data_IF_304042965368
#
_entry.id   IF_304042965368
#
_cell.length_a   1.000
_cell.length_b   1.000
_cell.length_c   1.000
_cell.angle_alpha   90.00
_cell.angle_beta   90.00
_cell.angle_gamma   90.00
#
_symmetry.space_group_name_H-M   'P 1'
#
loop_
_entity.id
_entity.type
_entity.pdbx_description
1 polymer ?
#
# COMPACT_ATOMS: atom_id res chain seq x y z
N UNK A 1 -6.57 -17.11 -24.06
CA UNK A 1 -7.59 -16.60 -23.02
C UNK A 1 -6.39 -16.57 -22.34
N UNK A 2 -6.35 -15.13 -21.92
CA UNK A 2 -5.31 -14.98 -20.68
C UNK A 2 -6.29 -14.64 -19.56
N UNK A 3 -5.81 -15.18 -18.57
CA UNK A 3 -6.71 -15.30 -17.10
C UNK A 3 -6.31 -13.48 -16.53
N UNK A 4 -7.39 -12.92 -16.25
CA UNK A 4 -7.46 -11.76 -16.05
C UNK A 4 -7.42 -11.49 -14.58
N UNK A 5 -6.67 -12.20 -13.87
CA UNK A 5 -6.91 -12.32 -12.30
C UNK A 5 -5.92 -12.05 -11.27
N UNK A 6 -4.19 -11.33 -11.55
CA UNK A 6 -3.20 -11.65 -11.20
C UNK A 6 -3.01 -10.98 -10.02
N UNK A 7 -2.96 -11.53 -8.25
CA UNK A 7 -2.00 -10.87 -7.47
C UNK A 7 -0.71 -11.50 -7.82
N UNK A 8 0.56 -10.22 -7.08
CA UNK A 8 1.73 -10.54 -7.20
C UNK A 8 2.27 -11.15 -5.63
N UNK A 9 3.07 -12.15 -5.98
CA UNK A 9 3.47 -13.26 -4.95
C UNK A 9 4.77 -13.04 -5.37
N UNK A 10 5.81 -13.05 -4.00
CA UNK A 10 7.06 -13.15 -3.82
C UNK A 10 7.55 -14.01 -3.39
N UNK A 11 8.25 -14.93 -4.02
CA UNK A 11 8.79 -16.58 -3.35
C UNK A 11 10.56 -16.13 -4.04
N UNK A 12 11.02 -16.60 -3.36
CA UNK A 12 12.30 -16.39 -3.61
C UNK A 12 13.60 -15.52 -4.37
N UNK A 13 12.98 -14.12 -4.13
CA UNK A 13 13.51 -13.18 -5.01
C UNK A 13 12.51 -13.29 -6.70
N UNK A 14 11.63 -13.58 -6.99
CA UNK A 14 11.13 -14.18 -8.02
C UNK A 14 9.61 -13.78 -7.90
N UNK A 15 9.29 -13.09 -9.27
CA UNK A 15 8.03 -12.09 -9.13
C UNK A 15 7.24 -13.30 -9.96
N UNK A 16 6.30 -14.04 -8.88
CA UNK A 16 5.25 -14.88 -9.62
C UNK A 16 3.87 -14.29 -9.68
N UNK A 17 3.25 -14.26 -10.78
CA UNK A 17 2.22 -13.81 -10.94
C UNK A 17 0.92 -15.02 -11.32
N UNK A 18 -0.06 -14.71 -9.99
CA UNK A 18 -0.87 -15.95 -9.51
C UNK A 18 -1.98 -15.52 -9.89
N UNK A 19 -3.30 -16.29 -10.41
CA UNK A 19 -4.60 -16.33 -10.96
C UNK A 19 -5.11 -16.14 -9.36
N UNK A 20 -6.52 -15.14 -8.96
CA UNK A 20 -7.02 -15.38 -7.93
C UNK A 20 -7.38 -14.31 -7.39
N UNK A 21 -6.88 -13.61 -7.24
CA UNK A 21 -7.46 -12.13 -5.94
C UNK A 21 -6.71 -10.53 -6.23
N UNK A 22 -8.20 -9.51 -6.43
CA UNK A 22 -7.94 -7.79 -6.75
C UNK A 22 -7.54 -8.01 -8.17
N UNK A 23 -8.37 -7.05 -8.43
CA UNK A 23 -8.15 -6.49 -10.24
C UNK A 23 -7.68 -5.05 -9.90
N UNK A 24 -6.15 -5.31 -9.56
CA UNK A 24 -5.55 -3.88 -10.14
C UNK A 24 -5.24 -3.15 -11.29
N UNK A 25 -6.40 -2.50 -11.61
CA UNK A 25 -6.34 -1.64 -13.02
C UNK A 25 -5.55 -1.32 -12.95
N UNK A 26 -4.66 -0.31 -12.16
CA UNK A 26 -3.09 0.51 -12.59
C UNK A 26 -1.79 -0.53 -12.80
N UNK A 27 -1.91 -1.15 -12.06
CA UNK A 27 -0.61 -2.89 -12.23
C UNK A 27 -0.94 -3.67 -13.81
N UNK A 28 -2.32 -3.71 -14.13
CA UNK A 28 -2.69 -4.39 -15.45
C UNK A 28 -2.44 -3.65 -16.42
N UNK A 29 -2.36 -2.07 -16.02
CA UNK A 29 -2.31 -0.86 -17.18
C UNK A 29 -0.84 -1.05 -17.10
N UNK A 30 -0.01 -0.70 -16.27
CA UNK A 30 1.47 -0.72 -16.40
C UNK A 30 2.34 -1.88 -17.14
N UNK A 31 2.14 -3.45 -16.51
CA UNK A 31 2.25 -4.36 -17.14
C UNK A 31 2.27 -4.43 -18.55
N UNK A 32 1.31 -4.61 -18.84
CA UNK A 32 0.65 -4.34 -20.46
C UNK A 32 1.52 -3.34 -21.18
N UNK A 33 1.36 -2.27 -20.78
CA UNK A 33 2.19 -1.49 -21.15
C UNK A 33 3.82 -1.68 -21.66
N UNK A 34 4.40 -2.60 -20.35
CA UNK A 34 5.58 -2.92 -20.60
C UNK A 34 5.94 -4.42 -21.27
N UNK A 35 4.89 -5.10 -21.55
CA UNK A 35 5.00 -6.09 -22.50
C UNK A 35 5.04 -5.87 -23.87
N UNK A 36 4.04 -4.73 -23.88
CA UNK A 36 3.74 -4.44 -25.63
C UNK A 36 4.72 -3.68 -25.75
N UNK A 37 5.50 -3.03 -24.85
CA UNK A 37 6.26 -1.83 -25.71
C UNK A 37 7.84 -2.41 -26.11
N UNK A 38 8.27 -1.49 -27.23
CA UNK A 38 9.58 -2.80 -28.18
C UNK A 38 10.82 -2.57 -27.17
N UNK A 39 11.39 -3.41 -27.52
CA UNK A 39 12.67 -3.69 -27.14
C UNK A 39 13.42 -2.16 -27.16
N UNK A 40 14.56 -2.30 -25.81
CA UNK A 40 15.55 -1.34 -25.77
C UNK A 40 14.88 0.24 -26.13
N UNK A 41 13.48 0.11 -25.72
CA UNK A 41 12.97 1.44 -26.03
C UNK A 41 12.48 2.48 -24.77
N UNK A 42 12.95 3.83 -25.03
CA UNK A 42 12.51 4.67 -23.60
C UNK A 42 11.03 4.48 -22.67
N UNK A 43 10.23 3.94 -23.97
CA UNK A 43 9.24 3.63 -23.74
C UNK A 43 8.81 2.51 -22.64
N UNK A 44 9.43 1.34 -23.15
CA UNK A 44 9.64 0.38 -22.22
C UNK A 44 10.39 0.06 -21.00
N UNK A 45 11.20 1.07 -20.83
CA UNK A 45 11.99 1.47 -19.71
C UNK A 45 11.42 2.31 -18.67
N UNK A 46 10.50 3.50 -19.36
CA UNK A 46 9.61 3.95 -18.21
C UNK A 46 8.53 3.04 -18.05
N UNK A 47 7.86 2.21 -18.96
CA UNK A 47 6.88 1.16 -18.07
C UNK A 47 7.21 0.76 -16.92
N UNK A 48 8.67 -0.09 -17.29
CA UNK A 48 9.43 -0.94 -16.41
C UNK A 48 9.66 -0.14 -15.12
N UNK A 49 9.52 1.06 -15.05
CA UNK A 49 10.05 1.68 -14.04
C UNK A 49 8.76 2.12 -12.77
N UNK A 50 7.70 2.59 -14.04
CA UNK A 50 6.72 2.79 -13.50
C UNK A 50 6.08 1.43 -12.81
N UNK A 51 5.86 0.23 -13.42
CA UNK A 51 5.57 -1.38 -12.96
C UNK A 51 6.07 -1.13 -11.92
N UNK A 52 7.75 -1.12 -11.04
CA UNK A 52 8.71 -1.15 -10.52
C UNK A 52 8.22 -0.50 -9.19
N UNK A 53 7.88 0.79 -9.37
CA UNK A 53 7.43 1.70 -8.43
C UNK A 53 5.74 1.20 -7.99
N UNK A 54 5.12 0.93 -8.97
CA UNK A 54 3.77 0.24 -8.30
C UNK A 54 3.92 -0.99 -7.14
N UNK A 55 4.65 -2.02 -7.55
CA UNK A 55 5.16 -3.17 -6.94
C UNK A 55 5.71 -2.79 -5.70
N UNK A 56 6.79 -1.88 -5.72
CA UNK A 56 7.18 -1.50 -4.32
C UNK A 56 6.41 -0.84 -2.75
N UNK A 57 5.62 -0.24 -3.56
CA UNK A 57 4.99 0.35 -3.20
C UNK A 57 3.78 -0.62 -2.73
N UNK A 58 3.28 -1.18 -3.15
CA UNK A 58 2.17 -2.39 -2.53
C UNK A 58 2.83 -3.70 -1.95
N UNK A 59 3.92 -3.57 -1.99
CA UNK A 59 4.69 -4.94 -1.14
C UNK A 59 4.93 -4.29 -0.05
N UNK A 60 5.27 -2.69 0.16
CA UNK A 60 5.44 -1.99 1.87
C UNK A 60 3.49 -2.44 2.32
N UNK A 61 2.68 -2.53 1.97
CA UNK A 61 1.22 -2.57 2.06
C UNK A 61 1.17 -3.89 2.83
N UNK A 62 1.48 -4.94 1.64
CA UNK A 62 1.22 -6.25 1.84
C UNK A 62 2.11 -7.38 2.99
N UNK A 63 3.25 -6.71 3.60
CA UNK A 63 3.84 -7.06 4.72
C UNK A 63 3.84 -7.25 5.97
N UNK A 64 2.23 -6.58 6.55
CA UNK A 64 1.56 -6.18 7.93
C UNK A 64 0.32 -7.59 7.86
N UNK A 65 1.44 -8.85 8.24
CA UNK A 65 -0.06 -9.84 9.32
C UNK A 65 -0.36 -9.04 10.26
N UNK A 66 -1.44 -8.12 10.49
CA UNK A 66 -2.31 -8.19 11.18
C UNK A 66 -3.46 -8.76 11.59
N UNK A 67 -3.82 -8.51 13.30
CA UNK A 67 -4.70 -9.29 13.95
C UNK A 67 -5.94 -8.94 13.55
N UNK A 68 -7.31 -9.70 14.06
CA UNK A 68 -8.15 -9.37 13.82
C UNK A 68 -9.21 -8.25 13.57
N UNK A 69 -8.11 -7.41 14.29
CA UNK A 69 -8.26 -5.80 14.72
C UNK A 69 -8.41 -4.88 13.45
N UNK A 70 -7.15 -5.80 12.93
CA UNK A 70 -6.65 -4.90 11.59
C UNK A 70 -8.06 -4.90 10.56
N UNK A 71 -8.81 -6.69 10.81
CA UNK A 71 -9.79 -6.79 9.43
C UNK A 71 -11.15 -6.27 10.54
N UNK A 72 -11.85 -6.31 11.15
CA UNK A 72 -12.62 -5.64 11.56
C UNK A 72 -13.32 -4.81 10.51
N UNK A 73 -14.83 -5.27 10.50
CA UNK A 73 -15.44 -4.44 9.46
C UNK A 73 -16.40 -4.08 10.84
N UNK A 74 -16.80 -2.77 10.68
CA UNK A 74 -18.07 -2.04 11.22
C UNK A 74 -19.52 -2.19 10.31
N UNK A 75 -19.85 -2.47 11.39
CA UNK A 75 -22.05 -2.52 11.22
C UNK A 75 -21.89 -1.80 10.02
N UNK A 76 -22.75 -2.04 9.26
CA UNK A 76 -23.36 -0.66 8.14
C UNK A 76 -24.83 -0.15 8.81
N UNK A 77 -24.00 1.24 8.87
CA UNK A 77 -24.56 2.68 8.98
C UNK A 77 -23.52 3.04 10.39
N UNK A 78 -22.78 2.70 10.75
CA UNK A 78 -21.71 3.15 11.58
C UNK A 78 -20.51 4.19 11.23
N UNK A 79 -19.92 5.08 11.96
CA UNK A 79 -19.19 5.96 11.00
C UNK A 79 -17.67 5.16 11.34
N UNK A 80 -16.81 5.36 10.08
CA UNK A 80 -15.64 4.71 9.74
C UNK A 80 -14.79 4.27 11.09
N UNK A 81 -13.94 5.92 12.06
CA UNK A 81 -13.60 6.16 12.90
C UNK A 81 -15.01 7.05 13.52
N UNK A 82 -14.23 6.78 15.11
CA UNK A 82 -15.03 6.94 16.11
C UNK A 82 -14.21 8.61 16.69
N UNK A 83 -13.41 8.33 16.50
CA UNK A 83 -11.85 9.73 16.78
C UNK A 83 -11.46 9.96 15.68
N UNK A 84 -11.97 11.20 14.88
CA UNK A 84 -11.19 11.67 13.78
C UNK A 84 -9.88 11.69 13.62
N UNK A 85 -9.57 12.91 14.92
CA UNK A 85 -8.38 13.22 15.15
C UNK A 85 -7.24 12.23 15.90
N UNK A 86 -8.00 11.18 16.07
CA UNK A 86 -6.91 9.66 16.33
C UNK A 86 -6.67 9.31 14.77
N UNK A 87 -7.70 9.36 13.84
CA UNK A 87 -6.87 8.86 12.88
C UNK A 87 -6.32 10.08 11.84
N UNK A 88 -6.24 11.01 12.05
CA UNK A 88 -5.52 11.82 11.43
C UNK A 88 -4.35 11.75 11.60
N UNK A 89 -3.89 11.49 13.35
CA UNK A 89 -2.59 11.06 14.31
C UNK A 89 -2.09 10.17 13.59
N UNK A 90 -2.90 9.01 13.74
CA UNK A 90 -2.58 7.87 13.20
C UNK A 90 -1.92 7.71 11.52
N UNK A 91 -2.23 8.48 11.31
CA UNK A 91 -1.99 8.60 9.49
C UNK A 91 -0.40 9.19 9.39
N UNK A 92 -0.22 10.15 10.23
CA UNK A 92 0.84 11.28 10.05
C UNK A 92 2.05 10.66 10.58
N UNK A 93 1.84 9.71 11.82
CA UNK A 93 2.77 8.56 12.31
C UNK A 93 3.27 7.67 11.30
N UNK A 94 2.04 6.76 10.65
CA UNK A 94 2.62 5.77 9.89
C UNK A 94 3.24 6.51 8.61
N UNK A 95 3.23 7.48 7.94
CA UNK A 95 3.53 8.47 7.24
C UNK A 95 5.20 9.12 7.20
N UNK A 96 5.36 9.18 8.64
CA UNK A 96 6.76 9.40 9.05
C UNK A 96 7.41 8.37 9.18
N UNK A 97 7.27 7.23 9.10
CA UNK A 97 7.30 5.86 9.54
C UNK A 97 8.27 5.37 8.04
N UNK A 98 6.78 5.46 7.63
CA UNK A 98 6.69 4.16 6.29
C UNK A 98 6.89 4.94 5.06
N UNK A 99 6.78 6.33 4.81
CA UNK A 99 6.16 6.99 3.66
C UNK A 99 4.87 6.95 3.21
N UNK A 100 4.64 8.16 2.53
CA UNK A 100 3.52 8.55 2.18
C UNK A 100 2.57 7.68 1.88
N UNK A 101 1.14 7.72 2.31
CA UNK A 101 0.38 6.68 1.80
C UNK A 101 -0.26 7.34 0.46
N UNK A 102 0.25 6.33 -0.50
CA UNK A 102 -0.47 6.53 -2.11
C UNK A 102 -1.57 6.56 -2.45
N UNK A 103 -2.71 7.01 -3.23
CA UNK A 103 -3.93 6.68 -3.32
C UNK A 103 -4.08 5.17 -2.94
N UNK A 104 -3.01 4.14 -3.71
CA UNK A 104 -3.75 2.88 -2.78
C UNK A 104 -3.46 2.85 -1.74
N UNK A 105 -2.40 3.22 -0.63
CA UNK A 105 -2.29 3.24 0.36
C UNK A 105 -3.68 3.54 1.26
N UNK A 106 -4.33 4.93 0.81
CA UNK A 106 -5.52 5.14 1.34
C UNK A 106 -7.22 4.59 1.35
N UNK A 107 -7.14 3.32 0.39
CA UNK A 107 -7.85 2.53 0.22
C UNK A 107 -7.38 2.00 1.37
N UNK A 108 -6.92 1.93 2.51
CA UNK A 108 -6.52 0.80 3.10
C UNK A 108 -6.95 1.63 4.93
N UNK A 109 -7.00 3.09 4.54
CA UNK A 109 -7.33 3.93 5.76
C UNK A 109 -8.34 3.19 7.22
N UNK A 110 -9.57 2.47 6.65
CA UNK A 110 -10.09 1.50 7.71
C UNK A 110 -9.11 0.72 8.68
N UNK A 111 -8.04 0.38 7.58
CA UNK A 111 -7.14 -0.21 8.61
C UNK A 111 -6.22 0.59 10.20
N UNK A 112 -6.23 1.68 9.97
CA UNK A 112 -6.20 2.83 10.64
C UNK A 112 -7.12 3.22 11.60
N UNK A 113 -8.63 3.42 10.79
CA UNK A 113 -9.66 3.54 11.74
C UNK A 113 -9.85 3.04 12.82
N UNK A 114 -9.68 1.13 12.56
CA UNK A 114 -9.82 0.30 13.66
C UNK A 114 -8.49 0.16 14.19
N UNK A 115 -7.33 0.93 14.22
CA UNK A 115 -6.63 0.97 15.33
C UNK A 115 -6.89 1.65 16.48
N UNK A 116 -7.51 3.25 16.00
CA UNK A 116 -8.36 3.87 16.58
C UNK A 116 -9.47 3.57 17.89
N UNK A 117 -10.56 3.04 16.73
CA UNK A 117 -11.15 2.51 17.76
C UNK A 117 -11.21 1.33 18.92
N UNK A 118 -10.04 0.41 18.25
CA UNK A 118 -9.63 -0.13 18.78
C UNK A 118 -8.66 0.66 20.67
N UNK A 119 -8.51 1.89 20.48
CA UNK A 119 -8.22 2.74 21.12
C UNK A 119 -6.79 2.77 21.85
N UNK A 120 -5.65 2.24 20.80
CA UNK A 120 -4.35 2.27 20.23
C UNK A 120 -3.76 3.64 20.51
N UNK A 121 -2.82 3.86 21.18
CA UNK A 121 -2.19 4.76 21.57
C UNK A 121 -1.30 5.51 20.13
N UNK A 122 -0.89 7.04 20.04
CA UNK A 122 0.39 6.90 19.24
C UNK A 122 1.37 6.65 20.05
N UNK A 123 2.32 6.49 20.75
CA UNK A 123 3.08 6.04 21.45
C UNK A 123 3.52 4.66 20.97
N UNK A 124 2.45 3.55 21.10
CA UNK A 124 2.47 2.82 20.27
C UNK A 124 2.66 2.17 18.75
N UNK A 125 1.58 3.16 17.76
CA UNK A 125 1.65 2.90 16.82
C UNK A 125 3.09 3.62 16.22
N UNK A 126 3.71 4.54 16.81
CA UNK A 126 5.09 4.94 16.40
C UNK A 126 6.37 3.74 16.67
N UNK A 127 6.29 2.79 17.41
CA UNK A 127 7.48 2.63 18.13
C UNK A 127 6.89 1.06 17.09
N UNK A 128 5.88 0.78 16.94
CA UNK A 128 5.19 -0.57 15.63
C UNK A 128 5.89 0.13 14.63
N UNK A 129 5.66 0.93 13.96
CA UNK A 129 5.68 1.89 12.49
C UNK A 129 7.49 1.55 12.32
N UNK A 130 8.28 2.21 13.47
CA UNK A 130 9.13 2.26 13.36
C UNK A 130 10.36 0.97 13.01
N UNK A 131 9.81 0.16 13.73
CA UNK A 131 9.89 -1.30 13.41
C UNK A 131 9.72 -2.17 12.88
N UNK A 132 8.71 -2.06 11.88
CA UNK A 132 8.60 -2.55 10.75
C UNK A 132 8.81 -2.08 9.91
N UNK A 133 8.59 -0.49 9.70
CA UNK A 133 9.35 0.33 8.33
C UNK A 133 10.82 0.42 8.50
N UNK A 134 11.77 -0.48 8.73
CA UNK A 134 13.06 -0.11 9.03
C UNK A 134 14.07 0.81 7.52
N UNK A 135 13.14 0.72 6.73
CA UNK A 135 13.35 1.91 5.81
C UNK A 135 12.40 1.98 4.52
N UNK A 136 12.50 3.82 4.55
CA UNK A 136 11.47 4.05 3.71
C UNK A 136 11.84 4.22 2.33
N UNK A 137 11.07 3.69 1.25
CA UNK A 137 11.59 3.25 0.12
C UNK A 137 11.69 4.73 -0.73
N UNK A 138 12.85 4.97 -1.44
CA UNK A 138 12.65 6.29 -2.09
C UNK A 138 11.78 6.12 -3.93
N UNK A 139 11.26 5.79 -3.46
CA UNK A 139 10.02 5.90 -4.92
C UNK A 139 9.45 6.65 -4.61
N UNK A 140 8.78 7.17 -6.06
CA UNK A 140 7.74 8.66 -6.25
C UNK A 140 6.50 8.92 -5.17
N UNK A 141 5.94 7.44 -5.25
CA UNK A 141 4.85 7.02 -4.72
C UNK A 141 4.87 7.51 -3.22
N UNK A 142 6.08 6.43 -2.54
CA UNK A 142 6.05 6.86 -0.75
C UNK A 142 6.67 7.86 -0.59
N UNK A 143 7.26 9.20 -1.32
CA UNK A 143 7.76 10.30 -1.43
C UNK A 143 6.95 11.35 -0.59
N UNK A 144 7.45 12.20 0.57
CA UNK A 144 6.74 12.91 1.80
C UNK A 144 6.99 14.72 0.53
N UNK A 145 7.72 14.36 -0.56
CA UNK A 145 7.52 15.49 -1.28
C UNK A 145 6.30 16.63 -1.01
N UNK A 146 4.97 15.49 -1.48
CA UNK A 146 4.11 16.61 -1.32
C UNK A 146 3.09 16.68 -0.08
N UNK A 147 3.64 16.76 0.67
CA UNK A 147 3.24 16.79 2.12
C UNK A 147 2.49 15.16 2.70
N UNK A 148 1.97 15.32 3.82
CA UNK A 148 1.06 14.56 4.83
C UNK A 148 -0.34 14.39 3.86
N UNK A 149 -0.54 13.25 4.07
CA UNK A 149 -2.26 13.28 3.47
C UNK A 149 -3.17 13.30 4.63
N UNK A 150 -2.79 13.87 5.80
CA UNK A 150 -3.65 14.11 7.13
C UNK A 150 -2.89 15.62 7.62
#
# INVERSE_FOLDING_TARGET
MIDRNFLLVFEDNSIRFTPGAVHDEELVYYWHEFINSPEGSSKKLNAQKELLDIVIDRMHVYNKKGTEVLRAVQQTGQPLVDDWDCLKSMVRIFETHCGSLSEYGMKHTRVIANICNAGINNETMTKVSAEVCSYIPSTRRSSLCRGFRA
#
